data_IF_440158332058
#
_entry.id   IF_440158332058
#
_cell.length_a   1.000
_cell.length_b   1.000
_cell.length_c   1.000
_cell.angle_alpha   90.00
_cell.angle_beta   90.00
_cell.angle_gamma   90.00
#
_symmetry.space_group_name_H-M   'P 1'
#
loop_
_entity.id
_entity.type
_entity.pdbx_description
1 polymer ?
#
# COMPACT_ATOMS: atom_id res chain seq x y z
N UNK A 1 9.53 6.36 41.85
CA UNK A 1 9.89 7.46 40.57
C UNK A 1 9.95 6.55 39.75
N UNK A 2 8.72 7.07 38.83
CA UNK A 2 8.16 6.23 37.50
C UNK A 2 8.46 7.57 36.37
N UNK A 3 9.27 7.24 35.31
CA UNK A 3 9.18 7.24 33.56
C UNK A 3 10.99 7.36 33.29
N UNK A 4 11.48 6.62 32.37
CA UNK A 4 11.37 7.82 31.24
C UNK A 4 10.25 7.50 30.14
N UNK A 5 9.72 8.16 29.73
CA UNK A 5 9.11 8.39 27.98
C UNK A 5 9.64 7.84 27.35
N UNK A 6 9.20 6.53 26.32
CA UNK A 6 9.87 5.91 25.62
C UNK A 6 10.04 7.02 24.11
N UNK A 7 10.29 7.73 23.82
CA UNK A 7 10.34 9.00 22.37
C UNK A 7 10.17 7.77 21.07
N UNK A 8 8.70 7.86 20.63
CA UNK A 8 8.29 7.17 19.50
C UNK A 8 9.00 7.97 18.68
N UNK A 9 9.75 7.15 18.12
CA UNK A 9 10.23 7.72 16.54
C UNK A 9 9.34 7.65 15.92
N UNK A 10 9.53 9.29 15.29
CA UNK A 10 8.02 9.07 14.72
C UNK A 10 8.49 8.81 12.81
N UNK A 11 7.87 7.41 12.75
CA UNK A 11 7.97 7.12 11.45
C UNK A 11 7.55 7.88 10.18
N UNK A 12 8.51 7.85 9.23
CA UNK A 12 8.17 8.77 7.63
C UNK A 12 6.83 8.00 7.57
N UNK A 13 6.10 8.91 6.84
CA UNK A 13 4.25 8.54 6.57
C UNK A 13 4.76 9.01 4.79
N UNK A 14 4.46 7.72 4.32
CA UNK A 14 4.32 8.10 2.65
C UNK A 14 2.74 7.05 2.64
N UNK A 15 2.04 7.77 0.78
CA UNK A 15 0.87 7.63 0.64
C UNK A 15 0.89 6.67 -0.40
N UNK A 16 0.41 5.82 -0.68
CA UNK A 16 -0.13 5.13 -2.05
C UNK A 16 -0.40 6.31 -3.62
N UNK A 17 -1.34 6.85 -3.28
CA UNK A 17 -1.22 8.07 -3.92
C UNK A 17 -0.60 8.82 -4.38
N UNK A 18 0.30 9.41 -3.48
CA UNK A 18 1.74 9.73 -4.06
C UNK A 18 2.67 9.62 -4.91
N UNK A 19 2.62 8.26 -4.83
CA UNK A 19 3.64 7.62 -6.16
C UNK A 19 2.73 7.12 -7.40
N UNK A 20 1.51 6.98 -7.06
CA UNK A 20 0.61 6.64 -8.18
C UNK A 20 0.21 7.88 -8.81
N UNK A 21 0.43 8.75 -8.64
CA UNK A 21 0.24 10.86 -9.41
C UNK A 21 1.89 10.84 -10.12
N UNK A 22 2.83 10.58 -9.29
CA UNK A 22 4.09 10.70 -10.05
C UNK A 22 4.14 10.68 -11.81
N UNK A 23 5.12 11.07 -12.32
CA UNK A 23 5.12 11.07 -13.63
C UNK A 23 6.28 9.82 -13.91
N UNK A 24 6.30 8.61 -14.85
CA UNK A 24 7.20 7.88 -15.07
C UNK A 24 8.59 7.77 -14.60
N UNK A 25 8.74 8.77 -15.40
CA UNK A 25 10.24 9.61 -15.19
C UNK A 25 10.80 10.04 -13.95
N UNK A 26 9.72 10.41 -12.92
CA UNK A 26 10.32 10.53 -11.57
C UNK A 26 10.50 9.02 -10.94
N UNK A 27 9.62 8.02 -11.18
CA UNK A 27 9.54 7.08 -10.45
C UNK A 27 11.16 6.36 -10.87
N UNK A 28 11.22 6.55 -12.58
CA UNK A 28 12.95 5.84 -12.97
C UNK A 28 13.74 6.04 -12.06
N UNK A 29 13.24 7.51 -11.88
CA UNK A 29 15.07 8.62 -10.98
C UNK A 29 15.10 8.40 -9.91
N UNK A 30 13.74 7.96 -9.16
CA UNK A 30 13.62 6.93 -7.53
C UNK A 30 14.14 6.02 -7.66
N UNK A 31 13.67 5.24 -8.83
CA UNK A 31 14.60 3.72 -8.53
C UNK A 31 15.60 3.66 -8.91
N UNK A 32 16.76 4.27 -9.76
CA UNK A 32 18.13 4.37 -9.78
C UNK A 32 18.60 4.80 -8.66
N UNK A 33 17.69 5.91 -7.57
CA UNK A 33 18.57 6.27 -6.54
C UNK A 33 18.45 4.98 -5.65
N UNK A 34 17.92 4.14 -5.47
CA UNK A 34 17.50 2.91 -4.22
C UNK A 34 18.17 1.50 -5.25
N UNK A 35 18.80 1.72 -6.28
CA UNK A 35 19.37 1.02 -6.72
C UNK A 35 18.28 0.03 -7.67
N UNK A 36 17.34 0.36 -8.06
CA UNK A 36 16.51 -1.29 -8.53
C UNK A 36 17.08 -1.55 -9.48
N UNK A 37 16.99 -2.53 -9.94
CA UNK A 37 17.36 -3.36 -11.08
C UNK A 37 16.25 -3.45 -12.25
N UNK A 38 17.15 -3.11 -13.31
CA UNK A 38 16.20 -2.84 -14.65
C UNK A 38 14.88 -2.46 -13.92
N UNK A 39 14.91 -0.86 -14.16
CA UNK A 39 13.46 -0.40 -13.33
C UNK A 39 12.97 -0.30 -14.79
N UNK A 40 13.50 0.18 -16.22
CA UNK A 40 12.91 0.35 -17.16
C UNK A 40 11.91 -0.94 -18.00
N UNK A 41 12.33 -2.30 -17.93
CA UNK A 41 11.85 -3.11 -18.12
C UNK A 41 10.39 -4.02 -17.36
N UNK A 42 10.07 -3.03 -16.01
CA UNK A 42 9.40 -2.98 -15.04
C UNK A 42 7.74 -2.49 -15.75
N UNK A 43 6.92 -2.79 -15.14
CA UNK A 43 5.79 -2.30 -15.56
C UNK A 43 5.42 -1.05 -14.05
N UNK A 44 4.82 -0.22 -14.63
CA UNK A 44 4.71 0.99 -13.59
C UNK A 44 4.64 0.46 -12.06
N UNK A 45 3.43 -0.15 -12.21
CA UNK A 45 2.90 -0.99 -10.44
C UNK A 45 4.23 -2.02 -10.03
N UNK A 46 4.64 -2.86 -10.95
CA UNK A 46 6.08 -3.87 -10.23
C UNK A 46 6.97 -2.37 -9.94
N UNK A 47 7.33 -1.41 -10.39
CA UNK A 47 8.20 0.29 -9.63
C UNK A 47 7.85 0.87 -8.72
N UNK A 48 6.66 0.94 -8.33
CA UNK A 48 5.62 1.20 -7.43
C UNK A 48 5.91 0.45 -5.87
N UNK A 49 5.57 -0.61 -6.65
CA UNK A 49 5.81 -1.57 -5.55
C UNK A 49 7.14 -1.69 -5.06
N UNK A 50 8.08 -2.10 -5.35
CA UNK A 50 9.64 -1.99 -5.00
C UNK A 50 10.22 -0.56 -4.28
N UNK A 51 9.42 0.72 -5.58
CA UNK A 51 10.12 1.71 -4.27
C UNK A 51 9.13 1.85 -3.04
N UNK A 52 8.42 1.33 -2.84
CA UNK A 52 7.47 1.49 -1.53
C UNK A 52 8.36 0.63 -0.46
N UNK A 53 8.30 -1.17 -1.40
CA UNK A 53 9.60 -1.88 -0.41
C UNK A 53 10.40 -0.97 -0.01
N UNK A 54 11.55 -0.03 -0.97
CA UNK A 54 12.96 0.44 -0.36
C UNK A 54 12.73 1.09 0.67
N UNK A 55 12.01 2.13 0.51
CA UNK A 55 11.56 3.30 1.46
C UNK A 55 11.09 3.20 3.33
N UNK A 56 9.90 1.78 3.05
CA UNK A 56 9.25 1.23 4.22
C UNK A 56 11.23 0.02 5.09
N UNK A 57 11.86 -0.17 4.30
CA UNK A 57 13.15 -1.03 4.87
C UNK A 57 14.38 0.08 4.84
N UNK A 58 14.35 0.74 4.16
CA UNK A 58 15.78 2.10 4.42
C UNK A 58 15.49 2.90 5.42
N UNK A 59 14.17 3.46 5.35
CA UNK A 59 13.61 4.44 6.06
C UNK A 59 12.58 4.44 7.27
N UNK A 60 12.30 2.81 7.64
CA UNK A 60 11.66 2.81 8.84
C UNK A 60 10.07 3.23 8.21
N UNK A 61 9.65 3.80 7.21
CA UNK A 61 8.08 4.55 6.33
C UNK A 61 7.06 3.49 6.61
N UNK A 62 5.98 3.97 7.50
CA UNK A 62 4.82 3.70 6.89
C UNK A 62 3.75 4.37 5.56
N UNK A 63 3.66 3.23 4.91
CA UNK A 63 2.84 3.45 3.45
C UNK A 63 1.14 3.18 3.91
N UNK A 64 0.75 4.27 3.62
CA UNK A 64 -0.64 4.77 3.94
C UNK A 64 -1.28 4.15 2.47
N UNK A 65 -2.71 3.12 2.30
CA UNK A 65 -3.39 3.03 1.15
C UNK A 65 -5.21 3.58 2.01
N UNK A 66 -5.83 3.76 0.74
CA UNK A 66 -7.07 3.83 1.37
C UNK A 66 -7.79 3.88 0.05
N UNK A 67 -9.49 3.23 -0.03
CA UNK A 67 -10.70 3.02 -0.95
C UNK A 67 -11.55 2.55 -0.50
N UNK A 68 -12.40 2.79 -1.72
CA UNK A 68 -13.95 1.78 -1.28
C UNK A 68 -13.70 0.59 -1.31
N UNK A 69 -14.43 -0.45 -0.29
CA UNK A 69 -14.33 -1.99 0.15
C UNK A 69 -15.55 -2.49 -0.97
N UNK A 70 -14.93 -3.85 -2.02
CA UNK A 70 -15.76 -4.35 -2.27
C UNK A 70 -15.69 -5.85 -1.34
N UNK A 71 -16.73 -6.15 -0.70
CA UNK A 71 -15.97 -7.58 0.01
C UNK A 71 -16.80 -8.66 -1.34
N UNK A 72 -15.91 -10.05 -1.69
CA UNK A 72 -16.80 -10.81 -2.35
C UNK A 72 -16.68 -11.97 -1.47
N UNK A 73 -17.67 -13.19 -2.40
CA UNK A 73 -17.70 -14.60 -1.92
C UNK A 73 -17.17 -15.36 -0.93
N UNK A 74 -16.10 -15.41 -1.05
CA UNK A 74 -15.50 -16.39 0.33
C UNK A 74 -14.96 -15.01 1.01
N UNK A 75 -15.52 -13.82 1.73
CA UNK A 75 -15.69 -13.24 2.26
C UNK A 75 -14.09 -12.21 2.72
N UNK A 76 -13.00 -12.17 1.83
CA UNK A 76 -12.20 -11.47 1.43
C UNK A 76 -12.35 -10.46 0.62
N UNK A 77 -11.79 -9.29 0.57
CA UNK A 77 -11.99 -7.94 -0.30
C UNK A 77 -10.97 -7.00 -0.82
N UNK A 78 -11.17 -5.84 -1.68
CA UNK A 78 -10.11 -5.45 -2.00
C UNK A 78 -10.45 -4.22 -1.98
N UNK A 79 -10.02 -2.87 -2.05
CA UNK A 79 -10.24 -1.70 -1.33
C UNK A 79 -9.77 -1.14 -2.98
N UNK A 80 -11.41 -0.32 -3.43
CA UNK A 80 -11.41 -0.36 -4.82
C UNK A 80 -11.10 1.49 -5.16
N UNK A 81 -10.13 2.00 -6.28
CA UNK A 81 -10.10 3.11 -6.33
C UNK A 81 -11.16 4.10 -7.31
N UNK A 82 -12.00 5.30 -6.77
CA UNK A 82 -12.50 6.02 -7.85
C UNK A 82 -11.91 6.22 -8.98
N UNK A 83 -10.81 6.45 -9.19
CA UNK A 83 -9.86 6.69 -10.61
C UNK A 83 -9.36 5.68 -11.58
N UNK A 84 -9.71 4.47 -11.17
CA UNK A 84 -10.19 3.44 -12.20
C UNK A 84 -11.58 3.02 -11.93
N UNK A 85 -12.90 3.54 -11.86
CA UNK A 85 -14.05 3.64 -11.97
C UNK A 85 -14.64 2.25 -11.01
N UNK A 86 -13.99 2.47 -9.73
CA UNK A 86 -14.26 1.53 -8.75
C UNK A 86 -13.78 -0.36 -9.98
N UNK A 87 -13.76 -0.61 -10.96
CA UNK A 87 -13.13 -1.61 -11.46
C UNK A 87 -12.12 -2.61 -11.01
N UNK A 88 -11.87 -3.46 -10.55
CA UNK A 88 -10.85 -4.46 -10.81
C UNK A 88 -9.42 -3.68 -11.18
N UNK A 89 -8.89 -3.59 -10.44
CA UNK A 89 -6.88 -2.94 -11.08
C UNK A 89 -5.79 -3.93 -10.16
N UNK A 90 -4.95 -3.69 -11.19
CA UNK A 90 -3.57 -4.04 -10.45
C UNK A 90 -3.52 -2.98 -9.12
N UNK A 91 -3.69 -2.55 -8.67
CA UNK A 91 -3.41 -1.46 -7.59
C UNK A 91 -4.21 -1.13 -6.63
N UNK A 92 -5.21 -2.28 -6.27
CA UNK A 92 -6.24 -2.71 -5.35
C UNK A 92 -5.49 -2.94 -4.12
N UNK A 93 -5.83 -2.44 -2.66
CA UNK A 93 -5.58 -3.22 -1.91
C UNK A 93 -6.40 -4.65 -1.03
N UNK A 94 -5.65 -5.53 -1.24
CA UNK A 94 -5.83 -6.89 -0.58
C UNK A 94 -6.24 -6.60 1.34
N UNK A 95 -7.96 -6.63 1.65
CA UNK A 95 -8.31 -6.60 2.97
C UNK A 95 -8.56 -8.20 3.63
N UNK A 96 -8.06 -8.89 4.56
CA UNK A 96 -8.39 -10.49 4.88
C UNK A 96 -9.84 -10.05 5.37
N UNK A 97 -10.24 -11.39 5.51
CA UNK A 97 -11.74 -11.85 6.13
C UNK A 97 -11.89 -11.67 7.46
N UNK A 98 -10.38 -11.84 8.21
CA UNK A 98 -10.57 -11.43 9.60
C UNK A 98 -10.17 -9.99 9.73
N UNK A 99 -10.06 -8.80 9.14
CA UNK A 99 -10.02 -7.64 9.12
C UNK A 99 -11.87 -7.13 8.89
N UNK A 100 -12.23 -7.40 7.89
CA UNK A 100 -13.35 -7.43 7.21
C UNK A 100 -14.64 -7.79 8.48
N UNK A 101 -14.02 -9.41 9.11
CA UNK A 101 -14.85 -9.64 10.37
C UNK A 101 -14.54 -8.62 11.76
N UNK A 102 -13.30 -8.46 12.06
CA UNK A 102 -12.89 -7.56 12.93
C UNK A 102 -13.77 -6.38 12.98
N UNK A 103 -13.82 -5.21 12.02
CA UNK A 103 -14.28 -3.91 12.10
C UNK A 103 -15.41 -3.57 11.81
N UNK A 104 -16.37 -5.08 11.41
CA UNK A 104 -17.47 -5.61 10.27
C UNK A 104 -17.99 -4.08 9.63
N UNK A 105 -16.62 -4.43 8.87
CA UNK A 105 -16.86 -3.65 7.79
C UNK A 105 -17.81 -4.51 6.19
N UNK A 106 -18.73 -3.44 5.57
CA UNK A 106 -19.14 -3.40 4.52
C UNK A 106 -18.76 -3.14 3.13
N UNK A 107 -19.35 -3.71 1.80
CA UNK A 107 -18.84 -3.13 0.77
C UNK A 107 -19.77 -1.87 0.80
N UNK A 108 -18.59 -0.75 0.02
CA UNK A 108 -19.07 0.69 0.07
C UNK A 108 -18.67 1.35 0.86
N UNK A 109 -17.94 0.68 2.13
CA UNK A 109 -16.97 1.16 3.46
C UNK A 109 -15.81 1.96 3.05
N UNK A 110 -15.83 2.78 2.87
CA UNK A 110 -14.39 3.85 2.82
C UNK A 110 -13.14 3.20 4.16
N UNK A 111 -12.46 2.64 3.53
CA UNK A 111 -11.22 2.03 4.61
C UNK A 111 -9.78 2.86 4.10
N UNK A 112 -8.98 3.35 5.32
CA UNK A 112 -7.31 3.62 4.55
C UNK A 112 -6.93 2.92 6.17
N UNK A 113 -5.89 2.91 5.46
CA UNK A 113 -4.90 2.17 6.69
C UNK A 113 -3.20 2.24 6.45
N UNK A 114 -2.39 1.59 7.23
CA UNK A 114 -1.29 0.90 6.77
C UNK A 114 -1.39 -0.20 5.80
N UNK A 115 -0.61 -0.36 4.55
CA UNK A 115 -0.69 -1.23 3.61
C UNK A 115 1.09 -1.74 3.75
N UNK A 116 1.18 -3.03 2.71
CA UNK A 116 2.41 -3.28 2.81
C UNK A 116 2.37 -3.84 1.01
N UNK A 117 3.60 -3.67 0.13
CA UNK A 117 3.76 -4.23 -0.90
C UNK A 117 3.01 -5.92 -0.88
N UNK A 118 3.00 -6.41 -2.05
CA UNK A 118 3.35 -7.98 -2.15
C UNK A 118 4.02 -8.22 -1.64
N UNK A 119 4.25 -9.81 -1.34
CA UNK A 119 5.13 -10.48 -1.40
C UNK A 119 5.45 -11.83 -1.88
N UNK A 120 6.69 -12.78 -2.19
CA UNK A 120 6.56 -13.36 -3.61
C UNK A 120 4.94 -14.39 -3.14
N UNK A 121 4.53 -14.46 -4.51
CA UNK A 121 3.68 -15.27 -5.10
C UNK A 121 2.41 -13.94 -4.83
N UNK A 122 2.07 -13.36 -3.85
CA UNK A 122 1.02 -12.16 -3.72
C UNK A 122 1.08 -11.25 -5.22
N UNK A 123 -0.01 -10.80 -5.51
CA UNK A 123 -0.32 -9.75 -6.63
C UNK A 123 -0.51 -8.45 -6.15
N UNK A 124 -0.90 -7.81 -5.01
CA UNK A 124 -1.66 -6.58 -4.89
C UNK A 124 -1.47 -6.15 -3.02
N UNK A 125 -1.06 -4.46 -3.05
CA UNK A 125 -0.86 -4.61 -1.76
C UNK A 125 -1.93 -5.15 -0.43
N UNK A 126 -0.99 -4.95 0.52
CA UNK A 126 -2.43 -5.75 1.44
C UNK A 126 -2.54 -5.06 2.54
N UNK A 127 -3.36 -4.74 3.35
CA UNK A 127 -4.04 -3.95 4.36
C UNK A 127 -3.40 -4.81 5.70
N UNK A 128 -2.16 -3.72 6.40
CA UNK A 128 -1.56 -4.44 7.78
C UNK A 128 -2.51 -4.16 8.75
N UNK A 129 -3.18 -2.53 8.54
CA UNK A 129 -3.52 -1.90 9.67
C UNK A 129 -4.68 -1.31 9.41
N UNK A 130 -5.59 -1.22 9.81
CA UNK A 130 -7.13 -0.22 9.74
C UNK A 130 -6.98 1.08 10.55
#
# INVERSE_FOLDING_TARGET
MRQPSQFVEKRKRLYLQEFKSKPIEELLQMADRYRIENPHSLRRQDIIFKLLAAEITMHNAEVYGEGVLEVLPDGYGFLRHPDYNYLPGPDDIYISPSQIKRFDLHTGDVVGGIIRPPKEGERFFALLRV
#
